data_IF_517732329768
#
_entry.id   IF_517732329768
#
_cell.length_a   1.000
_cell.length_b   1.000
_cell.length_c   1.000
_cell.angle_alpha   90.00
_cell.angle_beta   90.00
_cell.angle_gamma   90.00
#
_symmetry.space_group_name_H-M   'P 1'
#
loop_
_entity.id
_entity.type
_entity.pdbx_description
1 polymer ?
#
# COMPACT_ATOMS: atom_id res chain seq x y z
N UNK A 1 -8.08 -6.71 0.35
CA UNK A 1 -9.57 -7.09 -0.73
C UNK A 1 -10.52 -6.19 -0.56
N UNK A 2 -11.16 -5.44 0.33
CA UNK A 2 -12.07 -4.64 0.78
C UNK A 2 -11.64 -3.17 0.33
N UNK A 3 -10.50 -3.10 0.56
CA UNK A 3 -10.03 -1.70 -0.28
C UNK A 3 -10.22 -1.35 -1.28
N UNK A 4 -9.33 -2.45 -2.24
CA UNK A 4 -9.81 -2.34 -3.79
C UNK A 4 -11.23 -2.40 -4.24
N UNK A 5 -12.26 -3.08 -3.38
CA UNK A 5 -13.25 -3.01 -3.92
C UNK A 5 -14.04 -2.05 -3.96
N UNK A 6 -13.64 -1.03 -2.41
CA UNK A 6 -14.32 0.49 -2.56
C UNK A 6 -13.46 1.41 -3.82
N UNK A 7 -12.42 1.36 -4.28
CA UNK A 7 -11.03 1.69 -5.18
C UNK A 7 -12.43 1.36 -6.26
N UNK A 8 -12.59 0.15 -6.83
CA UNK A 8 -13.42 0.07 -7.61
C UNK A 8 -14.69 0.25 -8.33
N UNK A 9 -15.17 0.41 -7.00
CA UNK A 9 -16.85 0.98 -7.11
C UNK A 9 -16.76 3.11 -6.84
N UNK A 10 -15.92 3.50 -6.26
CA UNK A 10 -15.60 5.30 -6.29
C UNK A 10 -15.09 5.15 -7.95
N UNK A 11 -13.90 4.10 -8.27
CA UNK A 11 -13.81 4.70 -9.66
C UNK A 11 -14.57 4.90 -10.92
N UNK A 12 -15.47 3.77 -10.69
CA UNK A 12 -16.88 3.86 -11.50
C UNK A 12 -17.65 5.05 -11.37
N UNK A 13 -18.05 5.25 -10.43
CA UNK A 13 -18.87 6.21 -9.81
C UNK A 13 -18.28 7.71 -10.03
N UNK A 14 -16.79 7.54 -10.06
CA UNK A 14 -16.32 9.40 -10.76
C UNK A 14 -16.48 9.21 -12.61
N UNK A 15 -16.49 7.79 -13.01
CA UNK A 15 -16.37 7.91 -14.23
C UNK A 15 -14.83 7.56 -15.09
N UNK A 16 -13.92 7.12 -13.77
CA UNK A 16 -12.49 6.73 -14.32
C UNK A 16 -12.21 6.12 -15.58
N UNK A 17 -11.22 6.32 -16.30
CA UNK A 17 -10.97 5.51 -17.53
C UNK A 17 -11.28 3.85 -16.92
N UNK A 18 -11.48 2.58 -17.77
CA UNK A 18 -11.80 1.60 -17.59
C UNK A 18 -10.85 0.51 -17.23
N UNK A 19 -9.42 1.10 -17.92
CA UNK A 19 -8.18 0.50 -18.03
C UNK A 19 -7.86 0.68 -16.09
N UNK A 20 -8.17 1.53 -15.18
CA UNK A 20 -7.65 2.01 -13.87
C UNK A 20 -8.71 0.92 -12.57
N UNK A 21 -10.23 0.67 -13.12
CA UNK A 21 -11.27 -0.15 -12.99
C UNK A 21 -10.74 -1.60 -12.92
N UNK A 22 -10.24 -1.77 -14.25
CA UNK A 22 -9.38 -3.59 -14.53
C UNK A 22 -8.26 -3.37 -13.52
N UNK A 23 -7.32 -2.58 -13.32
CA UNK A 23 -6.51 -2.89 -12.30
C UNK A 23 -6.73 -2.99 -11.24
N UNK A 24 -7.84 -2.10 -10.46
CA UNK A 24 -8.65 -2.00 -9.18
C UNK A 24 -9.01 -3.77 -9.08
N UNK A 25 -9.46 -3.99 -10.08
CA UNK A 25 -10.02 -5.49 -9.68
C UNK A 25 -9.01 -6.43 -9.69
N UNK A 26 -7.72 -6.22 -10.54
CA UNK A 26 -6.74 -6.82 -10.34
C UNK A 26 -6.01 -7.43 -8.97
N UNK A 27 -5.88 -5.64 -8.70
CA UNK A 27 -5.66 -5.67 -7.23
C UNK A 27 -6.35 -6.70 -6.20
N UNK A 28 -8.15 -6.34 -5.76
CA UNK A 28 -8.51 -7.21 -5.35
C UNK A 28 -8.35 -9.01 -5.15
N UNK A 29 -7.77 -9.20 -6.66
CA UNK A 29 -7.42 -10.95 -6.69
C UNK A 29 -6.17 -10.89 -5.94
N UNK A 30 -5.46 -10.22 -6.28
CA UNK A 30 -4.37 -10.34 -5.37
C UNK A 30 -3.88 -9.87 -4.41
N UNK A 31 -5.09 -9.15 -3.21
CA UNK A 31 -5.12 -8.91 -2.44
C UNK A 31 -5.63 -10.49 -1.46
N UNK A 32 -6.27 -11.06 -2.20
CA UNK A 32 -7.03 -12.67 -1.49
C UNK A 32 -5.87 -13.60 -1.97
N UNK A 33 -4.80 -13.51 -2.43
CA UNK A 33 -3.96 -14.33 -3.15
C UNK A 33 -2.66 -14.32 -1.63
N UNK A 34 -2.74 -13.30 -1.43
CA UNK A 34 -1.88 -12.33 -0.51
C UNK A 34 -1.88 -13.02 0.80
N UNK A 35 -3.49 -12.46 1.20
CA UNK A 35 -4.27 -12.44 2.19
C UNK A 35 -4.45 -14.60 2.97
N UNK A 36 -4.29 -15.29 2.09
CA UNK A 36 -4.49 -16.21 2.22
C UNK A 36 -2.93 -17.10 2.14
N UNK A 37 -1.83 -16.43 1.55
CA UNK A 37 -0.03 -16.61 1.91
C UNK A 37 0.11 -16.14 3.75
N UNK A 38 -0.06 -14.83 3.92
CA UNK A 38 -0.26 -14.16 5.22
C UNK A 38 -0.44 -14.94 6.26
N UNK A 39 -1.95 -15.63 6.16
CA UNK A 39 -2.52 -16.33 6.73
C UNK A 39 -2.07 -17.82 7.52
N UNK A 40 -1.54 -18.09 6.08
CA UNK A 40 -0.81 -19.66 6.56
C UNK A 40 0.74 -19.59 6.58
N UNK A 41 1.27 -18.16 6.87
CA UNK A 41 2.65 -18.18 7.06
C UNK A 41 2.15 -17.88 8.81
N UNK A 42 0.91 -17.12 9.04
CA UNK A 42 0.86 -16.65 10.76
C UNK A 42 0.50 -17.80 11.35
N UNK A 43 -0.13 -18.51 10.99
CA UNK A 43 -0.64 -20.19 11.35
C UNK A 43 0.87 -21.38 11.45
N UNK A 44 2.01 -20.94 10.82
CA UNK A 44 2.66 -21.69 10.76
C UNK A 44 3.81 -20.92 12.07
N UNK A 45 3.52 -19.81 12.35
CA UNK A 45 4.15 -19.27 13.72
C UNK A 45 3.15 -19.60 14.51
N UNK A 46 1.96 -19.97 14.72
CA UNK A 46 1.48 -20.38 16.07
C UNK A 46 0.20 -18.91 15.96
N UNK A 47 -0.11 -18.13 15.38
CA UNK A 47 -0.72 -17.06 15.41
C UNK A 47 -1.99 -17.22 14.66
N UNK A 48 -3.43 -16.66 14.70
CA UNK A 48 -4.23 -16.57 14.09
C UNK A 48 -4.77 -15.03 13.19
N UNK A 49 -4.88 -14.89 12.56
CA UNK A 49 -4.97 -13.33 11.97
C UNK A 49 -6.52 -12.97 12.19
N UNK A 50 -7.12 -12.21 12.82
CA UNK A 50 -8.83 -11.85 13.26
C UNK A 50 -9.49 -11.19 11.95
N UNK A 51 -9.97 -11.60 11.90
CA UNK A 51 -11.29 -11.35 10.41
C UNK A 51 -11.46 -9.90 10.96
N UNK A 52 -10.95 -8.82 9.86
CA UNK A 52 -11.09 -7.46 9.70
C UNK A 52 -12.64 -7.36 9.06
N UNK A 53 -13.81 -7.16 9.73
CA UNK A 53 -14.87 -6.35 8.55
C UNK A 53 -15.13 -4.73 8.78
N UNK A 54 -14.87 -4.39 7.63
CA UNK A 54 -15.44 -3.08 6.75
C UNK A 54 -16.47 -2.57 6.41
N UNK A 55 -17.16 -1.83 7.53
CA UNK A 55 -18.75 -1.65 6.52
C UNK A 55 -18.78 -0.82 5.07
N UNK A 56 -19.19 -1.27 4.44
CA UNK A 56 -19.39 -0.90 3.26
C UNK A 56 -19.86 0.78 3.13
N UNK A 57 -18.72 1.58 3.27
CA UNK A 57 -18.51 2.60 2.88
C UNK A 57 -19.49 3.40 1.78
N UNK A 58 -20.33 4.36 1.75
CA UNK A 58 -20.80 5.40 0.93
C UNK A 58 -19.61 5.61 -0.08
N UNK A 59 -19.93 5.71 -1.42
CA UNK A 59 -18.94 6.76 -2.13
C UNK A 59 -18.79 7.89 -1.99
N UNK A 60 -17.86 8.10 -1.77
CA UNK A 60 -17.09 9.22 -1.14
C UNK A 60 -17.24 10.69 -2.33
N UNK A 61 -17.34 12.00 -2.12
CA UNK A 61 -17.06 12.69 -3.37
C UNK A 61 -15.62 12.64 -3.78
N UNK A 62 -15.27 12.98 -4.69
CA UNK A 62 -14.14 13.00 -5.78
C UNK A 62 -12.76 13.10 -4.89
N UNK A 63 -12.99 14.53 -3.89
CA UNK A 63 -11.30 14.77 -3.29
C UNK A 63 -11.35 14.01 -1.79
N UNK A 64 -12.38 13.50 -1.70
CA UNK A 64 -12.18 12.77 -0.35
C UNK A 64 -11.19 11.27 -0.92
N UNK A 65 -11.79 10.99 -1.77
CA UNK A 65 -11.37 9.86 -2.80
C UNK A 65 -9.89 9.94 -2.93
N UNK A 66 -9.82 11.25 -3.75
CA UNK A 66 -8.61 11.63 -4.05
C UNK A 66 -6.99 11.69 -2.69
N UNK A 67 -7.71 12.27 -1.87
CA UNK A 67 -7.11 12.49 -0.47
C UNK A 67 -6.52 10.78 -0.10
N UNK A 68 -7.78 10.16 -0.02
CA UNK A 68 -7.57 8.71 0.60
C UNK A 68 -6.86 7.85 -0.27
N UNK A 69 -6.55 8.07 -1.88
CA UNK A 69 -5.77 7.49 -2.72
C UNK A 69 -4.27 7.38 -2.84
N UNK A 70 -4.25 9.26 -1.74
CA UNK A 70 -2.39 10.12 -1.85
C UNK A 70 -2.10 9.69 -0.69
N UNK A 71 -2.73 8.85 0.28
CA UNK A 71 -2.11 8.20 1.65
C UNK A 71 -2.26 7.03 1.66
N UNK A 72 -3.33 5.95 1.55
CA UNK A 72 -3.12 4.81 0.92
C UNK A 72 -2.12 4.68 -0.38
N UNK A 73 -2.80 4.70 -1.53
CA UNK A 73 -2.16 4.25 -2.25
C UNK A 73 -0.87 4.72 -2.91
N UNK A 74 -0.32 6.11 -2.84
CA UNK A 74 0.86 6.63 -3.16
C UNK A 74 1.43 6.89 -1.85
N UNK A 75 1.36 6.53 -1.08
CA UNK A 75 1.96 6.54 0.51
C UNK A 75 2.57 5.77 0.61
N UNK A 76 1.76 4.71 0.85
CA UNK A 76 1.65 3.64 2.01
C UNK A 76 1.80 1.86 1.24
N UNK A 77 1.51 1.53 -0.24
CA UNK A 77 1.41 0.85 -1.25
C UNK A 77 3.09 0.75 -1.62
N UNK A 78 3.34 2.20 -1.88
CA UNK A 78 4.86 2.24 -2.13
C UNK A 78 5.48 2.27 -1.81
N UNK A 79 5.50 2.26 0.10
CA UNK A 79 6.80 1.99 1.18
C UNK A 79 6.41 0.47 1.05
N UNK A 80 5.17 0.15 1.13
CA UNK A 80 4.68 -1.38 1.48
C UNK A 80 5.48 -2.43 0.40
N UNK A 81 5.28 -1.82 -0.80
CA UNK A 81 6.55 -2.36 -1.98
C UNK A 81 7.80 -2.81 -1.84
N UNK A 82 8.47 -2.22 -1.24
CA UNK A 82 9.53 -1.73 -1.07
C UNK A 82 10.08 -2.49 0.10
N UNK A 83 8.74 -2.40 1.11
CA UNK A 83 9.43 -3.47 2.43
C UNK A 83 9.10 -5.17 1.75
N UNK A 84 7.71 -5.24 1.38
CA UNK A 84 7.96 -6.45 0.34
C UNK A 84 9.50 -7.20 -0.16
N UNK A 85 9.59 -6.15 -1.29
CA UNK A 85 10.81 -6.45 -2.02
C UNK A 85 12.18 -6.59 -1.00
N UNK A 86 12.38 -5.63 -0.19
CA UNK A 86 13.13 -5.96 0.99
C UNK A 86 13.12 -7.26 2.13
N UNK A 87 12.00 -7.44 2.21
CA UNK A 87 11.48 -9.09 2.82
C UNK A 87 11.95 -10.38 1.74
N UNK A 88 11.49 -10.12 0.46
CA UNK A 88 12.08 -11.38 -0.30
C UNK A 88 13.69 -11.39 -0.52
N UNK A 89 14.21 -10.53 0.05
CA UNK A 89 16.04 -10.68 -0.53
C UNK A 89 16.04 -10.56 1.38
N UNK A 90 15.98 -10.41 1.88
CA UNK A 90 16.56 -10.47 3.53
C UNK A 90 16.04 -11.58 4.81
N UNK A 91 14.65 -11.37 4.54
CA UNK A 91 14.25 -12.74 5.28
C UNK A 91 14.64 -14.17 5.95
N UNK A 92 15.29 -13.84 7.14
CA UNK A 92 16.10 -15.27 7.56
C UNK A 92 14.80 -16.42 7.22
N UNK A 93 13.77 -16.72 7.11
CA UNK A 93 12.24 -17.62 7.09
C UNK A 93 12.43 -17.80 5.65
N UNK A 94 12.76 -18.96 5.10
CA UNK A 94 12.49 -19.49 3.43
C UNK A 94 11.10 -19.17 3.28
N UNK A 95 10.14 -19.58 3.83
CA UNK A 95 8.58 -19.53 3.56
C UNK A 95 8.36 -17.45 3.42
N UNK A 96 9.07 -17.47 4.44
CA UNK A 96 8.79 -15.89 4.27
C UNK A 96 9.82 -14.99 3.03
N UNK A 97 10.33 -15.71 2.88
CA UNK A 97 11.49 -15.06 1.64
C UNK A 97 10.53 -15.35 0.33
N UNK A 98 10.53 -16.90 0.27
CA UNK A 98 9.36 -16.96 -0.99
C UNK A 98 7.95 -16.00 -1.20
N UNK A 99 7.32 -15.91 0.05
CA UNK A 99 6.07 -15.47 -0.58
C UNK A 99 6.02 -13.65 -0.48
N UNK A 100 7.19 -13.35 0.48
CA UNK A 100 7.57 -11.60 0.31
C UNK A 100 7.95 -11.21 -1.44
N UNK A 101 9.00 -12.19 -1.63
CA UNK A 101 9.16 -11.65 -3.37
C UNK A 101 8.01 -12.18 -4.17
N UNK A 102 6.88 -13.17 -4.13
CA UNK A 102 5.82 -12.78 -5.04
C UNK A 102 4.73 -11.45 -4.71
N UNK A 103 4.54 -11.52 -3.20
CA UNK A 103 4.02 -10.08 -2.98
C UNK A 103 4.72 -9.07 -3.51
N UNK A 104 5.89 -8.92 -3.51
CA UNK A 104 6.56 -7.59 -4.10
C UNK A 104 6.37 -7.33 -5.41
N UNK A 105 6.16 -8.49 -6.44
CA UNK A 105 5.46 -7.95 -7.46
C UNK A 105 4.00 -6.99 -7.58
N UNK A 106 3.50 -7.94 -7.53
CA UNK A 106 1.57 -7.58 -7.28
C UNK A 106 1.82 -5.46 -6.64
N UNK A 107 2.31 -6.14 -5.19
CA UNK A 107 2.34 -4.36 -3.95
C UNK A 107 3.26 -3.41 -5.44
N UNK A 108 4.28 -3.64 -6.04
CA UNK A 108 4.48 -2.45 -6.83
C UNK A 108 3.84 -2.08 -7.98
N UNK A 109 2.58 -3.11 -8.15
CA UNK A 109 1.27 -2.99 -9.33
C UNK A 109 0.38 -1.88 -8.66
N UNK A 110 -0.05 -2.28 -7.56
CA UNK A 110 -0.76 -1.70 -7.06
C UNK A 110 -0.18 -0.25 -6.60
N UNK A 111 1.04 -0.41 -6.14
CA UNK A 111 1.78 1.64 -6.00
C UNK A 111 1.24 1.99 -7.17
N UNK A 112 2.07 1.30 -8.34
CA UNK A 112 1.52 2.33 -9.96
C UNK A 112 0.12 2.37 -9.81
N UNK A 113 -0.97 1.29 -9.55
CA UNK A 113 -2.11 1.91 -9.74
C UNK A 113 -2.79 3.25 -8.80
N UNK A 114 -1.62 3.27 -7.93
CA UNK A 114 -2.16 4.66 -6.66
C UNK A 114 -1.78 5.97 -7.75
N UNK A 115 -0.69 5.73 -7.88
CA UNK A 115 0.49 6.67 -8.86
C UNK A 115 -0.46 7.02 -10.08
N UNK A 116 -1.55 6.08 -11.28
CA UNK A 116 -2.16 6.66 -11.99
C UNK A 116 -3.44 7.25 -11.89
N UNK A 117 -4.25 6.72 -10.53
CA UNK A 117 -5.17 7.33 -10.05
C UNK A 117 -5.32 8.44 -9.91
N UNK A 118 -4.24 8.86 -8.63
CA UNK A 118 -3.91 10.12 -8.36
C UNK A 118 -3.83 10.78 -9.65
N UNK A 119 -2.86 10.66 -10.60
CA UNK A 119 -2.72 11.39 -12.03
C UNK A 119 -3.79 12.26 -12.66
N UNK A 120 -4.65 10.76 -12.51
CA UNK A 120 -6.55 10.96 -12.96
C UNK A 120 -6.97 11.92 -11.97
N UNK A 121 -7.03 11.98 -10.83
CA UNK A 121 -8.17 12.67 -9.90
C UNK A 121 -7.75 13.84 -10.24
N UNK A 122 -6.56 14.75 -10.43
CA UNK A 122 -6.12 15.51 -10.18
C UNK A 122 -6.24 16.36 -11.80
N UNK A 123 -6.07 15.93 -12.79
CA UNK A 123 -7.24 16.73 -13.85
C UNK A 123 -8.53 17.26 -13.70
N UNK A 124 -9.10 16.96 -12.79
CA UNK A 124 -10.58 17.03 -12.25
C UNK A 124 -10.64 17.85 -10.97
N UNK A 125 -9.89 18.23 -10.43
CA UNK A 125 -9.83 18.65 -9.06
C UNK A 125 -9.75 19.79 -9.12
N UNK A 126 -10.27 21.02 -8.18
CA UNK A 126 -9.74 22.31 -8.38
C UNK A 126 -8.91 22.61 -8.08
N UNK A 127 -8.32 24.15 -7.85
CA UNK A 127 -7.09 24.26 -7.01
C UNK A 127 -6.49 24.25 -5.84
N UNK A 128 -7.64 24.67 -4.69
CA UNK A 128 -7.70 24.32 -3.54
C UNK A 128 -7.96 23.09 -3.01
N UNK A 129 -8.39 21.95 -3.98
CA UNK A 129 -8.98 20.63 -3.61
C UNK A 129 -7.66 19.82 -4.17
N UNK A 130 -6.70 20.35 -5.19
CA UNK A 130 -5.33 20.00 -5.30
C UNK A 130 -4.31 20.32 -4.13
N UNK A 131 -4.31 21.55 -3.58
CA UNK A 131 -3.51 21.86 -2.22
C UNK A 131 -3.91 21.06 -1.18
N UNK A 132 -5.56 20.45 -0.89
CA UNK A 132 -5.95 19.64 0.14
C UNK A 132 -4.94 18.13 0.20
N UNK A 133 -5.19 17.91 -1.14
CA UNK A 133 -4.67 16.82 -2.04
C UNK A 133 -3.06 16.35 -1.55
N UNK A 134 -2.30 17.26 -1.63
CA UNK A 134 -0.65 17.93 -2.06
C UNK A 134 -0.39 17.88 -0.28
N UNK A 135 -1.67 18.03 0.27
CA UNK A 135 -1.14 18.69 1.93
C UNK A 135 -1.31 17.48 2.70
N UNK A 136 -1.81 16.72 2.57
CA UNK A 136 -2.58 15.00 2.63
C UNK A 136 -1.43 14.03 2.69
N UNK A 137 -0.80 14.21 1.43
CA UNK A 137 0.30 13.03 0.63
C UNK A 137 1.37 13.28 1.45
N UNK A 138 1.80 15.39 1.69
CA UNK A 138 3.23 15.57 2.83
C UNK A 138 3.17 14.83 3.85
N UNK A 139 2.06 14.91 4.52
CA UNK A 139 1.50 14.53 6.24
C UNK A 139 1.57 13.35 6.26
N UNK A 140 1.34 12.21 5.24
CA UNK A 140 1.01 10.99 5.16
C UNK A 140 2.35 10.35 4.77
N UNK A 141 3.37 11.05 4.26
CA UNK A 141 4.74 10.51 4.21
C UNK A 141 5.35 11.09 5.51
N UNK A 142 5.35 12.38 5.93
CA UNK A 142 5.86 12.25 7.18
C UNK A 142 5.96 11.62 8.38
N UNK A 143 4.12 11.44 8.46
CA UNK A 143 4.02 10.42 9.41
C UNK A 143 4.69 8.92 9.50
N UNK A 144 4.79 8.78 7.87
CA UNK A 144 5.67 6.85 7.57
C UNK A 144 6.88 7.20 7.56
N UNK A 145 7.50 8.50 7.69
CA UNK A 145 8.98 8.25 8.39
C UNK A 145 9.31 8.30 9.64
N UNK A 146 8.29 9.35 10.61
CA UNK A 146 8.22 9.01 11.85
C UNK A 146 7.98 7.72 12.21
N UNK A 147 7.10 6.83 11.98
CA UNK A 147 7.40 5.22 11.72
C UNK A 147 8.50 4.30 11.61
N UNK A 148 8.59 4.87 10.48
CA UNK A 148 10.33 3.90 10.23
C UNK A 148 10.92 4.44 10.92
N UNK A 149 11.31 4.89 12.15
CA UNK A 149 12.41 5.38 12.97
C UNK A 149 12.08 4.49 14.11
N UNK A 150 11.25 4.02 14.50
CA UNK A 150 10.26 3.24 15.74
C UNK A 150 11.31 1.88 15.76
N UNK A 151 12.27 1.43 16.64
CA UNK A 151 12.56 0.30 16.77
C UNK A 151 12.06 -0.63 16.81
N UNK A 152 12.25 -1.89 16.04
CA UNK A 152 11.81 -3.17 15.98
C UNK A 152 12.11 -4.00 16.55
N UNK A 153 11.71 -5.42 16.96
CA UNK A 153 12.39 -6.04 17.99
C UNK A 153 13.28 -7.20 16.98
N UNK A 154 14.66 -7.47 17.35
CA UNK A 154 15.71 -7.79 16.49
C UNK A 154 14.91 -9.61 15.56
N UNK A 155 14.32 -9.79 16.86
CA UNK A 155 14.13 -10.99 15.88
C UNK A 155 12.69 -10.94 14.75
N UNK A 156 12.23 -9.98 14.51
CA UNK A 156 11.25 -9.47 13.44
C UNK A 156 11.74 -9.50 12.18
N UNK A 157 13.51 -8.40 12.25
CA UNK A 157 13.99 -8.20 11.56
C UNK A 157 14.69 -9.64 10.81
N UNK A 158 15.34 -10.47 11.98
CA UNK A 158 15.96 -11.76 11.65
C UNK A 158 15.07 -12.89 11.15
N UNK A 159 14.38 -12.80 11.70
CA UNK A 159 12.96 -13.97 10.85
C UNK A 159 11.89 -13.66 9.47
N UNK A 160 11.68 -12.38 9.82
CA UNK A 160 10.47 -12.01 8.83
C UNK A 160 11.11 -10.80 7.76
N UNK A 161 12.49 -10.52 8.08
CA UNK A 161 13.15 -9.88 7.47
C UNK A 161 12.41 -8.46 7.12
N UNK A 162 11.82 -7.67 8.56
CA UNK A 162 11.32 -6.62 8.21
C UNK A 162 12.21 -5.59 8.69
N UNK A 163 12.43 -4.46 7.53
CA UNK A 163 13.34 -3.36 7.62
C UNK A 163 13.57 -2.62 9.11
N UNK A 164 14.70 -3.06 9.66
CA UNK A 164 14.75 -1.97 11.15
C UNK A 164 15.27 -0.81 10.42
N UNK A 165 15.55 0.28 11.59
CA UNK A 165 15.34 1.61 11.32
C UNK A 165 16.38 2.50 10.26
N UNK A 166 17.50 1.77 10.32
CA UNK A 166 18.44 1.81 9.19
C UNK A 166 18.55 1.39 7.83
N UNK A 167 17.75 0.17 7.40
CA UNK A 167 17.10 -0.60 6.48
C UNK A 167 15.96 0.43 6.04
N UNK A 168 14.94 0.98 6.60
CA UNK A 168 14.06 1.85 6.12
C UNK A 168 14.22 3.24 6.19
N UNK A 169 15.20 3.99 6.64
CA UNK A 169 15.78 4.93 6.48
C UNK A 169 16.95 4.65 4.85
N UNK A 170 16.79 3.84 4.68
CA UNK A 170 17.75 3.57 2.98
C UNK A 170 16.48 3.68 1.88
N UNK A 171 15.62 2.56 2.63
CA UNK A 171 13.92 2.69 1.64
C UNK A 171 13.49 3.90 1.23
N UNK A 172 13.66 4.89 2.39
CA UNK A 172 12.77 5.93 2.26
C UNK A 172 13.62 7.34 1.97
N UNK A 173 15.17 6.99 1.60
CA UNK A 173 15.92 7.56 0.74
C UNK A 173 15.78 7.41 -0.93
N UNK A 174 15.42 6.38 -0.94
CA UNK A 174 15.42 5.68 -2.11
C UNK A 174 14.35 6.20 -2.92
N UNK A 175 13.01 6.52 -2.60
CA UNK A 175 11.59 6.24 -2.66
C UNK A 175 11.24 7.84 -2.87
N UNK A 176 12.14 8.73 -2.17
CA UNK A 176 12.09 10.16 -1.96
C UNK A 176 11.27 10.57 -3.46
N UNK A 177 12.34 10.51 -4.33
CA UNK A 177 11.77 10.99 -5.65
C UNK A 177 10.57 10.70 -6.17
N UNK A 178 9.54 10.07 -5.33
CA UNK A 178 8.29 9.55 -5.90
C UNK A 178 7.60 10.91 -5.31
N UNK A 179 7.83 10.91 -4.11
CA UNK A 179 7.00 11.89 -3.51
C UNK A 179 7.12 13.46 -3.31
N UNK A 180 8.31 13.56 -3.87
CA UNK A 180 8.89 14.83 -4.17
C UNK A 180 7.98 15.51 -5.58
#
# INVERSE_FOLDING_TARGET
>A
MLAFQALERELIAHGAPAHLVARARSAQRDEARHHAAMSNLAARFGAQVPAVEVEALAVRTLIEFAVENAVEGCVRETFGAAVAAYQGEWAGNRAVLGAMRSIAVDEAEHASLGWDVDAWARTRLRPGELARLDTARRDAHERLVARTLEPIAPELSAVLGLPDAPASTRLMTALAPLWS
#
